data_IF_548101967834
#
_entry.id   IF_548101967834
#
_cell.length_a   1.000
_cell.length_b   1.000
_cell.length_c   1.000
_cell.angle_alpha   90.00
_cell.angle_beta   90.00
_cell.angle_gamma   90.00
#
_symmetry.space_group_name_H-M   'P 1'
#
loop_
_entity.id
_entity.type
_entity.pdbx_description
1 polymer ?
#
# COMPACT_ATOMS: atom_id res chain seq x y z
N UNK A 1 -17.71 -30.22 -58.23
CA UNK A 1 -16.11 -30.28 -57.49
C UNK A 1 -15.96 -29.09 -56.70
N UNK A 2 -16.81 -28.96 -55.23
CA UNK A 2 -16.03 -27.23 -54.93
C UNK A 2 -16.40 -27.99 -53.42
N UNK A 3 -15.18 -28.03 -52.51
CA UNK A 3 -15.64 -27.97 -51.28
C UNK A 3 -14.13 -27.63 -50.61
N UNK A 4 -14.00 -26.06 -50.54
CA UNK A 4 -12.54 -25.57 -50.02
C UNK A 4 -13.16 -25.43 -48.36
N UNK A 5 -13.21 -25.90 -47.73
CA UNK A 5 -13.12 -25.92 -46.41
C UNK A 5 -11.98 -26.52 -45.84
N UNK A 6 -11.09 -25.96 -45.11
CA UNK A 6 -11.29 -25.79 -43.44
C UNK A 6 -9.85 -25.04 -42.96
N UNK A 7 -10.06 -23.96 -42.37
CA UNK A 7 -9.13 -23.51 -41.21
C UNK A 7 -7.70 -22.71 -41.77
N UNK A 8 -8.13 -21.43 -41.89
CA UNK A 8 -6.90 -20.75 -41.35
C UNK A 8 -6.59 -20.69 -39.61
N UNK A 9 -5.91 -21.82 -39.61
CA UNK A 9 -5.40 -22.55 -38.27
C UNK A 9 -3.91 -21.94 -38.44
N UNK A 10 -3.96 -20.19 -37.65
CA UNK A 10 -3.19 -19.68 -37.31
C UNK A 10 -1.65 -20.34 -36.84
N UNK A 11 -0.57 -20.54 -37.64
CA UNK A 11 0.72 -20.99 -36.73
C UNK A 11 0.90 -20.11 -35.66
N UNK A 12 0.68 -20.11 -34.89
CA UNK A 12 0.65 -19.15 -33.51
C UNK A 12 2.35 -19.95 -33.29
N UNK A 13 3.52 -18.74 -33.40
CA UNK A 13 4.83 -19.21 -33.08
C UNK A 13 4.21 -19.39 -31.72
N UNK A 14 5.53 -20.51 -31.25
CA UNK A 14 5.90 -21.15 -29.66
C UNK A 14 5.75 -19.79 -28.78
N UNK A 15 6.51 -18.96 -29.20
CA UNK A 15 7.19 -17.59 -28.38
C UNK A 15 5.70 -17.16 -27.92
N UNK A 16 5.04 -16.77 -28.95
CA UNK A 16 3.56 -15.91 -28.90
C UNK A 16 2.58 -17.23 -28.34
N UNK A 17 2.43 -18.57 -27.95
CA UNK A 17 1.83 -19.21 -27.04
C UNK A 17 2.58 -19.29 -25.45
N UNK A 18 3.81 -19.18 -25.37
CA UNK A 18 4.70 -19.28 -24.14
C UNK A 18 4.09 -17.73 -23.46
N UNK A 19 3.81 -16.70 -24.47
CA UNK A 19 3.68 -15.36 -23.49
C UNK A 19 2.10 -14.96 -23.49
N UNK A 20 1.39 -15.92 -24.03
CA UNK A 20 -0.29 -16.07 -23.94
C UNK A 20 -0.40 -17.02 -22.49
N UNK A 21 0.33 -17.99 -22.40
CA UNK A 21 0.13 -18.77 -21.32
C UNK A 21 0.79 -17.63 -19.75
N UNK A 22 1.66 -17.29 -19.98
CA UNK A 22 2.30 -16.27 -19.08
C UNK A 22 1.39 -14.87 -18.40
N UNK A 23 0.95 -14.29 -19.57
CA UNK A 23 -0.24 -13.22 -19.78
C UNK A 23 -1.51 -13.64 -19.05
N UNK A 24 -2.08 -14.75 -18.94
CA UNK A 24 -2.93 -15.60 -18.33
C UNK A 24 -2.97 -16.27 -16.99
N UNK A 25 -1.53 -16.71 -16.34
CA UNK A 25 -1.63 -17.04 -15.26
C UNK A 25 -1.41 -15.74 -14.16
N UNK A 26 -0.83 -14.89 -14.89
CA UNK A 26 -0.46 -13.52 -13.98
C UNK A 26 -1.98 -12.99 -13.88
N UNK A 27 -2.95 -13.18 -15.11
CA UNK A 27 -4.30 -12.53 -14.98
C UNK A 27 -4.61 -13.38 -13.88
N UNK A 28 -5.33 -15.02 -13.30
CA UNK A 28 -5.50 -15.94 -12.62
C UNK A 28 -4.64 -15.23 -11.45
N UNK A 29 -3.43 -14.62 -11.33
CA UNK A 29 -3.12 -14.75 -10.07
C UNK A 29 -3.37 -13.55 -9.64
N UNK A 30 -3.47 -12.53 -10.72
CA UNK A 30 -3.94 -11.49 -9.95
C UNK A 30 -5.15 -11.49 -9.58
N UNK A 31 -6.59 -11.83 -9.94
CA UNK A 31 -7.66 -12.53 -9.55
C UNK A 31 -7.63 -12.87 -8.07
N UNK A 32 -6.80 -13.98 -8.01
CA UNK A 32 -6.78 -14.74 -6.89
C UNK A 32 -6.55 -13.73 -5.44
N UNK A 33 -5.32 -13.07 -6.00
CA UNK A 33 -4.87 -12.22 -5.05
C UNK A 33 -5.73 -11.09 -4.41
N UNK A 34 -6.59 -10.50 -5.52
CA UNK A 34 -7.39 -9.34 -5.34
C UNK A 34 -8.90 -9.18 -4.49
N UNK A 35 -8.88 -10.95 -4.74
CA UNK A 35 -10.45 -10.80 -3.75
C UNK A 35 -10.12 -11.51 -2.41
N UNK A 36 -8.71 -11.14 -1.92
CA UNK A 36 -8.16 -11.80 -0.67
C UNK A 36 -8.26 -10.37 0.21
N UNK A 37 -8.78 -10.72 1.22
CA UNK A 37 -8.80 -9.10 2.59
C UNK A 37 -7.06 -8.98 2.86
N UNK A 38 -6.83 -8.05 3.07
CA UNK A 38 -5.19 -7.52 3.31
C UNK A 38 -4.67 -8.43 4.47
N UNK A 39 -5.89 -8.46 5.24
CA UNK A 39 -4.96 -9.55 6.19
C UNK A 39 -4.10 -11.14 5.67
N UNK A 40 -5.20 -11.66 4.85
CA UNK A 40 -4.74 -13.11 4.48
C UNK A 40 -3.83 -12.60 2.96
N UNK A 41 -3.41 -11.46 2.78
CA UNK A 41 -2.17 -10.94 1.94
C UNK A 41 -0.85 -10.93 2.94
N UNK A 42 -1.07 -9.96 3.93
CA UNK A 42 0.13 -9.81 4.69
C UNK A 42 0.48 -11.37 5.30
N UNK A 43 -0.50 -12.19 5.67
CA UNK A 43 -0.01 -14.01 5.79
C UNK A 43 1.19 -14.51 4.83
N UNK A 44 0.39 -14.31 3.87
CA UNK A 44 1.44 -15.01 2.50
C UNK A 44 2.13 -14.39 2.39
N UNK A 45 2.71 -12.97 2.35
CA UNK A 45 3.80 -12.83 1.96
C UNK A 45 5.06 -12.70 3.25
N UNK A 46 4.59 -13.30 4.39
CA UNK A 46 6.08 -13.52 5.47
C UNK A 46 6.81 -12.40 5.63
N UNK A 47 6.34 -11.44 5.44
CA UNK A 47 7.32 -9.49 5.34
C UNK A 47 7.64 -9.90 6.68
N UNK A 48 7.35 -10.78 8.31
CA UNK A 48 8.05 -10.26 9.64
C UNK A 48 8.94 -11.25 8.93
N UNK A 49 8.94 -12.53 8.46
CA UNK A 49 10.18 -13.95 8.48
C UNK A 49 11.76 -12.95 8.09
N UNK A 50 11.16 -12.34 7.15
CA UNK A 50 12.36 -11.60 5.95
C UNK A 50 13.58 -11.26 7.07
N UNK A 51 14.94 -11.35 6.80
CA UNK A 51 16.12 -10.99 7.41
C UNK A 51 16.45 -9.61 7.45
N UNK A 52 16.13 -8.40 8.31
CA UNK A 52 16.50 -6.98 8.38
C UNK A 52 17.62 -6.70 7.50
N UNK A 53 18.56 -7.70 7.42
CA UNK A 53 20.23 -7.52 7.13
C UNK A 53 20.34 -7.36 5.74
N UNK A 54 19.03 -7.98 4.85
CA UNK A 54 19.76 -7.71 3.58
C UNK A 54 18.81 -6.42 3.17
N UNK A 55 19.92 -5.67 2.76
CA UNK A 55 20.10 -4.23 2.64
C UNK A 55 18.81 -4.01 1.23
N UNK A 56 18.66 -4.83 0.34
CA UNK A 56 17.84 -4.75 -1.08
C UNK A 56 16.01 -4.75 -0.61
N UNK A 57 15.71 -5.41 0.46
CA UNK A 57 14.54 -5.42 0.70
C UNK A 57 13.90 -4.43 2.19
N UNK A 58 13.51 -3.91 1.95
CA UNK A 58 12.53 -2.45 2.85
C UNK A 58 11.79 -2.95 2.27
N UNK A 59 11.00 -3.42 4.09
CA UNK A 59 9.70 -3.56 3.65
C UNK A 59 8.88 -2.28 4.99
N UNK A 60 7.46 -2.24 5.16
CA UNK A 60 6.77 -1.97 5.78
C UNK A 60 7.31 -1.93 7.19
N UNK A 61 7.60 -2.70 7.68
CA UNK A 61 7.94 -3.13 9.21
C UNK A 61 9.58 -2.53 9.53
N UNK A 62 10.41 -2.53 8.20
CA UNK A 62 11.73 -2.09 8.55
C UNK A 62 12.31 -0.64 8.41
N UNK A 63 11.18 0.17 7.29
CA UNK A 63 10.98 1.15 6.26
C UNK A 63 10.70 2.70 7.51
N UNK A 64 10.75 2.56 8.48
CA UNK A 64 10.20 3.30 9.62
C UNK A 64 11.25 4.62 9.72
N UNK A 65 10.22 5.50 9.42
CA UNK A 65 11.56 6.81 9.81
C UNK A 65 12.22 6.73 10.85
N UNK A 66 13.28 7.57 11.48
CA UNK A 66 14.10 7.97 12.19
C UNK A 66 12.87 9.65 13.13
N UNK A 67 12.64 9.47 14.71
CA UNK A 67 12.44 10.18 15.32
C UNK A 67 12.57 11.62 14.58
N UNK A 68 11.62 12.90 14.66
CA UNK A 68 12.40 14.49 14.16
C UNK A 68 13.37 14.48 15.28
N UNK A 69 14.54 15.71 14.11
CA UNK A 69 15.02 16.51 14.84
C UNK A 69 14.96 17.31 15.41
N UNK A 70 13.65 17.98 15.01
CA UNK A 70 12.65 19.00 15.57
C UNK A 70 12.06 19.29 16.89
N UNK A 71 11.35 20.28 17.42
CA UNK A 71 10.90 20.39 18.40
C UNK A 71 9.50 20.25 17.87
N UNK A 72 8.38 19.74 18.58
CA UNK A 72 7.00 19.49 17.88
C UNK A 72 6.28 21.11 18.29
N UNK A 73 5.95 21.49 17.38
CA UNK A 73 5.65 22.96 17.25
C UNK A 73 3.71 22.58 17.73
N UNK A 74 3.03 23.56 18.22
CA UNK A 74 1.93 23.73 19.20
C UNK A 74 1.03 24.27 18.53
N UNK A 75 0.06 23.61 17.89
CA UNK A 75 -0.61 24.56 16.97
C UNK A 75 -1.90 24.18 17.68
N UNK A 76 -2.90 25.20 17.76
CA UNK A 76 -4.29 25.11 18.25
C UNK A 76 -5.32 24.23 16.91
N UNK A 77 -6.19 23.39 18.00
CA UNK A 77 -6.94 21.81 17.47
C UNK A 77 -7.77 22.63 16.30
N UNK A 78 -8.50 24.20 17.03
CA UNK A 78 -9.69 24.32 16.66
C UNK A 78 -9.46 25.41 14.98
N UNK A 79 -8.05 26.07 14.52
CA UNK A 79 -7.78 26.84 14.32
C UNK A 79 -6.16 26.78 14.13
N UNK A 80 -5.58 26.80 12.59
CA UNK A 80 -4.46 26.84 12.20
C UNK A 80 -3.45 27.82 12.73
N UNK A 81 -3.46 28.02 14.10
CA UNK A 81 -2.70 28.95 14.98
C UNK A 81 -1.77 28.60 15.96
N UNK A 82 -0.54 29.68 16.43
CA UNK A 82 0.35 29.09 17.37
C UNK A 82 -0.69 29.03 19.03
N UNK A 83 -0.42 28.06 19.52
CA UNK A 83 -1.40 27.79 20.92
C UNK A 83 -0.87 28.42 21.96
N UNK A 84 -1.07 29.05 22.64
CA UNK A 84 -1.04 29.79 23.44
C UNK A 84 -1.68 28.70 25.05
N UNK A 85 -2.58 28.26 24.78
CA UNK A 85 -2.99 27.62 25.99
C UNK A 85 -3.20 25.95 25.80
N UNK A 86 -3.34 25.36 27.31
CA UNK A 86 -3.36 23.94 26.96
C UNK A 86 -4.39 23.39 28.19
N UNK A 87 -5.28 22.36 27.21
CA UNK A 87 -6.60 22.17 28.16
C UNK A 87 -6.19 21.33 29.58
N UNK A 88 -6.42 21.25 31.09
CA UNK A 88 -5.93 20.87 31.63
C UNK A 88 -6.00 19.54 31.99
N UNK A 89 -7.42 19.02 31.47
CA UNK A 89 -8.10 17.90 31.38
C UNK A 89 -7.37 16.82 30.39
N UNK A 90 -7.20 17.28 29.05
CA UNK A 90 -7.07 16.53 27.91
C UNK A 90 -5.33 16.54 27.45
N UNK A 91 -5.41 17.91 27.43
CA UNK A 91 -3.98 18.39 27.08
C UNK A 91 -4.14 19.00 26.12
N UNK A 92 -5.08 18.99 25.24
CA UNK A 92 -5.73 19.96 23.42
C UNK A 92 -4.90 21.17 23.91
N UNK A 93 -4.63 21.61 22.71
CA UNK A 93 -3.98 22.80 22.59
C UNK A 93 -4.71 24.33 21.92
N UNK A 94 -5.06 25.50 22.53
CA UNK A 94 -5.82 26.48 22.01
C UNK A 94 -5.19 27.89 21.91
N UNK A 95 -5.48 28.37 20.82
CA UNK A 95 -5.37 29.84 20.85
C UNK A 95 -5.42 30.96 21.88
N UNK A 96 -6.91 29.96 22.54
CA UNK A 96 -7.14 31.70 23.10
C UNK A 96 -8.43 30.51 24.56
N UNK A 97 -8.61 31.23 25.85
CA UNK A 97 -9.40 30.68 26.70
C UNK A 97 -10.59 30.05 26.36
N UNK A 98 -10.96 31.38 25.38
CA UNK A 98 -12.69 30.73 25.22
C UNK A 98 -12.76 29.77 24.35
N UNK A 99 -11.46 29.29 23.96
CA UNK A 99 -12.31 27.97 22.92
C UNK A 99 -11.24 26.79 23.43
N UNK A 100 -10.91 27.05 24.66
CA UNK A 100 -10.60 25.85 25.89
C UNK A 100 -11.93 25.27 26.69
N UNK A 101 -12.87 26.32 26.87
CA UNK A 101 -13.54 26.23 27.93
C UNK A 101 -15.06 25.81 27.33
N UNK A 102 -15.15 25.27 26.08
CA UNK A 102 -16.09 25.00 24.84
C UNK A 102 -16.09 23.41 25.51
#
# INVERSE_FOLDING_TARGET
MSKKNQKVLIQIDEATRRKYIEIHLNDQHIKSTSKRSFKALLDKSKIAEKPPDVQDVQTYLTVAAKPSRYPLRKFCSVRVFVSAYACKKCGMKYCSLKKQDV
#
